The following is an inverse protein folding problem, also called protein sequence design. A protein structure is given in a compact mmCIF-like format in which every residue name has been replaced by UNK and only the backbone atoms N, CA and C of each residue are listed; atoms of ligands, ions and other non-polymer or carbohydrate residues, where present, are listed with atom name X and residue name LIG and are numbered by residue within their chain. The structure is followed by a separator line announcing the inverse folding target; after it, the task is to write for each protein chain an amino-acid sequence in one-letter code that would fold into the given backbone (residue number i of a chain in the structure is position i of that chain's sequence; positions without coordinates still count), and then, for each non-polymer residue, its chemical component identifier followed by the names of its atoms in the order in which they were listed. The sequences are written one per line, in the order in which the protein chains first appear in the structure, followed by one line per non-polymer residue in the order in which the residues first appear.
data_IF_083044825489
#
_entry.id   IF_083044825489
#
_cell.length_a   1.000
_cell.length_b   1.000
_cell.length_c   1.000
_cell.angle_alpha   90.00
_cell.angle_beta   90.00
_cell.angle_gamma   90.00
#
_symmetry.space_group_name_H-M   'P 1'
#
loop_
_entity.id
_entity.type
_entity.pdbx_description
1 polymer ?
#
# COMPACT_ATOMS: atom_id res chain seq x y z
N UNK A 1 -21.61 -8.25 9.06
CA UNK A 1 -20.75 -7.92 9.99
C UNK A 1 -20.86 -6.34 9.68
N UNK A 2 -21.37 -5.36 11.25
CA UNK A 2 -21.76 -4.56 11.60
C UNK A 2 -20.21 -3.67 12.16
N UNK A 3 -19.26 -2.76 11.45
CA UNK A 3 -18.31 -2.41 12.18
C UNK A 3 -18.38 -1.17 11.59
N UNK A 4 -17.32 0.18 11.69
CA UNK A 4 -17.30 1.37 12.09
C UNK A 4 -16.18 1.58 10.80
N UNK A 5 -15.76 2.54 10.38
CA UNK A 5 -14.32 3.08 8.85
C UNK A 5 -13.57 2.94 10.18
N UNK A 6 -13.37 3.47 11.29
CA UNK A 6 -12.12 3.81 12.56
C UNK A 6 -12.20 2.17 12.88
N UNK A 7 -12.72 1.43 13.00
CA UNK A 7 -12.42 -0.17 13.39
C UNK A 7 -11.64 -0.71 12.19
N UNK A 8 -12.66 -1.17 11.54
CA UNK A 8 -11.31 -1.54 9.87
C UNK A 8 -9.86 -1.05 10.13
N UNK A 9 -9.93 0.59 10.40
CA UNK A 9 -8.91 1.31 10.23
C UNK A 9 -8.09 1.18 11.79
N UNK A 10 -8.58 0.18 12.39
CA UNK A 10 -7.65 -0.24 14.18
C UNK A 10 -6.93 -1.40 13.13
N UNK A 11 -7.99 -2.29 12.61
CA UNK A 11 -7.37 -4.04 11.60
C UNK A 11 -6.53 -3.54 10.67
N UNK A 12 -6.57 -2.48 9.74
CA UNK A 12 -5.36 -2.15 9.23
C UNK A 12 -4.05 -1.04 10.04
N UNK A 13 -4.11 -0.60 10.35
CA UNK A 13 -2.97 -0.17 11.39
C UNK A 13 -2.27 -1.13 12.51
N UNK A 14 -2.90 -2.28 12.31
CA UNK A 14 -1.94 -3.81 12.95
C UNK A 14 -1.24 -3.79 12.24
N UNK A 15 -2.09 -4.19 10.77
CA UNK A 15 -1.24 -5.17 9.35
C UNK A 15 0.13 -4.05 9.40
N UNK A 16 -0.32 -2.76 9.34
CA UNK A 16 0.87 -1.19 9.00
C UNK A 16 1.88 -1.89 9.91
N UNK A 17 1.32 -1.86 11.35
CA UNK A 17 2.31 -2.49 12.01
C UNK A 17 3.21 -3.82 12.53
N UNK A 18 3.02 -4.33 11.35
CA UNK A 18 3.30 -5.59 11.32
C UNK A 18 2.96 -6.93 12.05
N UNK A 19 1.50 -6.24 12.65
CA UNK A 19 1.53 -6.91 14.13
C UNK A 19 1.15 -6.86 15.25
N UNK A 20 1.87 -5.51 15.19
CA UNK A 20 2.08 -4.70 16.89
C UNK A 20 1.28 -3.99 17.17
N UNK A 21 0.70 -4.10 18.51
CA UNK A 21 -0.54 -3.36 18.69
C UNK A 21 0.11 -2.64 20.56
N UNK A 22 0.40 -1.28 20.29
CA UNK A 22 0.68 -0.56 21.83
C UNK A 22 1.81 -1.51 22.26
N UNK A 23 2.91 -1.92 21.67
CA UNK A 23 3.70 -2.49 21.99
C UNK A 23 3.49 -3.83 22.15
N UNK A 24 2.75 -4.66 22.05
CA UNK A 24 2.52 -6.19 22.24
C UNK A 24 2.51 -6.69 20.52
N UNK A 25 3.13 -8.01 20.61
CA UNK A 25 2.86 -8.63 19.35
C UNK A 25 1.76 -9.75 19.59
N UNK A 26 1.05 -9.07 18.58
CA UNK A 26 -0.58 -9.99 18.83
C UNK A 26 -0.91 -11.16 17.35
N UNK A 27 -0.02 -10.57 16.02
CA UNK A 27 -0.07 -11.41 14.95
C UNK A 27 1.31 -11.87 14.60
N UNK A 28 2.47 -12.56 14.12
CA UNK A 28 3.41 -12.74 14.13
C UNK A 28 3.99 -11.93 12.90
N UNK A 29 5.20 -11.29 12.61
CA UNK A 29 5.33 -9.94 11.69
C UNK A 29 5.61 -10.95 10.26
N UNK A 30 5.79 -12.20 11.01
CA UNK A 30 5.94 -13.08 9.51
C UNK A 30 4.69 -13.52 8.34
N UNK A 31 4.30 -13.84 9.61
CA UNK A 31 2.83 -14.28 9.29
C UNK A 31 1.92 -13.10 8.00
N UNK A 32 2.34 -11.76 8.67
CA UNK A 32 1.50 -11.05 8.25
C UNK A 32 2.44 -10.25 6.84
N UNK A 33 3.39 -10.61 6.57
CA UNK A 33 4.48 -10.30 5.50
C UNK A 33 4.41 -11.13 4.70
N UNK A 34 3.58 -12.77 5.15
CA UNK A 34 3.19 -13.74 3.67
C UNK A 34 1.71 -13.37 3.84
N UNK A 35 0.63 -13.35 4.18
CA UNK A 35 -0.44 -12.88 4.18
C UNK A 35 0.05 -11.69 3.32
N UNK A 36 0.42 -10.82 3.01
CA UNK A 36 0.44 -9.20 2.32
C UNK A 36 1.02 -9.14 1.48
N UNK A 37 1.81 -10.72 1.19
CA UNK A 37 2.85 -10.91 -0.09
C UNK A 37 2.01 -11.53 -1.32
N UNK A 38 2.56 -11.52 -2.41
CA UNK A 38 1.71 -12.77 -3.71
C UNK A 38 1.95 -14.29 -3.44
N UNK A 39 0.69 -14.96 -3.19
CA UNK A 39 0.65 -16.16 -2.86
C UNK A 39 -0.10 -17.11 -3.74
N UNK A 40 -0.23 -16.09 -5.10
CA UNK A 40 -0.98 -17.29 -5.76
C UNK A 40 -0.06 -16.69 -7.31
N UNK A 41 1.08 -17.33 -7.76
CA UNK A 41 1.81 -16.69 -8.92
C UNK A 41 1.21 -16.76 -10.12
N UNK A 42 1.56 -15.41 -10.94
CA UNK A 42 1.05 -14.97 -11.70
C UNK A 42 1.06 -15.62 -13.32
N UNK A 43 1.58 -16.57 -13.15
CA UNK A 43 1.74 -17.64 -14.37
C UNK A 43 1.18 -19.08 -14.05
N UNK A 44 0.45 -19.18 -13.09
CA UNK A 44 -0.85 -20.59 -13.20
C UNK A 44 -1.88 -20.26 -14.12
N UNK A 45 -2.59 -21.42 -14.65
CA UNK A 45 -3.60 -21.66 -15.40
C UNK A 45 -4.77 -20.34 -14.54
N UNK A 46 -5.52 -19.72 -15.54
CA UNK A 46 -6.70 -19.48 -14.68
C UNK A 46 -7.66 -20.98 -14.44
N UNK A 47 -8.53 -21.22 -13.59
CA UNK A 47 -9.43 -22.10 -13.15
C UNK A 47 -10.89 -21.66 -14.11
N UNK A 48 -11.48 -22.95 -14.42
CA UNK A 48 -12.75 -22.43 -14.84
C UNK A 48 -13.44 -21.01 -13.95
N UNK A 49 -14.25 -19.98 -14.86
CA UNK A 49 -13.98 -18.98 -13.38
C UNK A 49 -15.86 -18.71 -13.74
N UNK A 50 -16.31 -19.84 -13.97
CA UNK A 50 -18.06 -19.91 -13.89
C UNK A 50 -18.77 -19.45 -12.70
N UNK A 51 -18.17 -19.73 -11.45
CA UNK A 51 -18.35 -19.15 -10.27
C UNK A 51 -17.75 -17.92 -9.23
N UNK A 52 -16.73 -17.38 -9.77
CA UNK A 52 -16.11 -16.07 -9.99
C UNK A 52 -15.41 -15.97 -11.46
N UNK A 53 -15.74 -14.57 -11.89
CA UNK A 53 -14.55 -13.54 -12.85
C UNK A 53 -13.43 -13.76 -11.80
N UNK A 54 -12.72 -13.10 -10.79
CA UNK A 54 -11.93 -13.11 -10.07
C UNK A 54 -10.78 -13.64 -10.60
N UNK A 55 -9.87 -13.03 -11.04
CA UNK A 55 -8.42 -13.37 -11.08
C UNK A 55 -7.44 -12.90 -10.09
N UNK A 56 -6.91 -13.36 -8.95
CA UNK A 56 -5.82 -13.34 -8.56
C UNK A 56 -4.82 -13.52 -8.47
N UNK A 57 -4.44 -13.90 -9.69
CA UNK A 57 -2.88 -14.26 -10.03
C UNK A 57 -1.71 -12.86 -9.81
N UNK A 58 -0.90 -12.96 -9.35
CA UNK A 58 0.19 -12.24 -9.17
C UNK A 58 -0.69 -11.03 -8.17
N UNK A 59 -1.58 -11.14 -7.62
CA UNK A 59 -1.87 -9.89 -6.92
C UNK A 59 -3.06 -10.43 -5.89
N UNK A 60 -2.80 -11.62 -5.38
CA UNK A 60 -3.61 -12.16 -4.22
C UNK A 60 -2.54 -12.70 -3.31
N UNK A 61 -2.99 -12.25 -1.69
CA UNK A 61 -1.80 -13.17 -1.17
C UNK A 61 -3.39 -13.87 0.04
N UNK A 62 -2.84 -14.46 1.47
CA UNK A 62 -4.09 -15.06 2.06
C UNK A 62 -4.79 -14.13 2.78
N UNK A 63 -5.65 -13.93 1.71
CA UNK A 63 -7.04 -12.98 2.43
C UNK A 63 -6.68 -11.65 1.78
N UNK A 64 -5.67 -11.11 1.14
CA UNK A 64 -5.70 -9.90 0.71
C UNK A 64 -5.05 -9.98 -0.26
N UNK A 65 -6.01 -8.66 -1.11
CA UNK A 65 -5.45 -8.13 -2.35
C UNK A 65 -4.37 -7.68 -2.67
N UNK A 66 -3.34 -7.83 -3.30
CA UNK A 66 -2.02 -6.75 -3.05
C UNK A 66 -1.73 -6.69 -4.34
N UNK A 67 -0.87 -5.17 -4.32
CA UNK A 67 -0.60 -4.69 -5.51
C UNK A 67 0.53 -5.28 -6.06
N UNK A 68 0.51 -6.92 -6.83
CA UNK A 68 1.49 -6.81 -7.44
C UNK A 68 1.02 -7.08 -8.67
N UNK A 69 2.05 -7.88 -9.83
CA UNK A 69 1.78 -7.81 -10.92
C UNK A 69 1.20 -8.80 -12.14
N UNK A 70 -0.31 -8.59 -12.32
CA UNK A 70 -0.52 -9.51 -13.29
C UNK A 70 -0.05 -10.41 -14.32
N UNK A 71 -0.68 -11.53 -14.66
CA UNK A 71 0.23 -12.08 -15.99
C UNK A 71 0.30 -10.90 -17.18
N UNK A 72 -0.50 -10.11 -17.36
CA UNK A 72 -0.20 -9.09 -18.60
C UNK A 72 0.40 -8.19 -17.95
N UNK A 73 1.60 -8.18 -17.41
CA UNK A 73 2.56 -7.26 -16.96
C UNK A 73 2.63 -5.65 -15.95
N UNK A 74 0.85 -5.49 -15.79
CA UNK A 74 0.24 -4.05 -15.14
C UNK A 74 0.41 -4.49 -13.79
N UNK A 75 0.64 -3.70 -12.90
CA UNK A 75 -0.13 -3.60 -11.79
C UNK A 75 -1.87 -3.48 -11.46
N UNK A 76 -1.77 -3.91 -9.73
CA UNK A 76 -3.27 -3.95 -9.44
C UNK A 76 -3.85 -2.53 -9.53
N UNK A 77 -3.18 -1.87 -8.96
CA UNK A 77 -3.13 -0.55 -8.73
C UNK A 77 -2.41 0.68 -9.41
N UNK A 78 -2.40 0.62 -10.64
CA UNK A 78 -1.42 1.61 -11.40
C UNK A 78 -1.13 2.93 -10.46
N UNK A 79 0.24 3.22 -9.99
CA UNK A 79 0.52 4.76 -9.27
C UNK A 79 0.28 4.44 -7.87
N UNK A 80 -0.32 3.55 -7.18
CA UNK A 80 0.11 3.13 -5.88
C UNK A 80 1.43 2.16 -5.26
N UNK A 81 1.96 3.14 -4.28
CA UNK A 81 3.02 2.11 -3.70
C UNK A 81 3.21 0.29 -3.68
N UNK A 82 4.18 -0.03 -4.47
CA UNK A 82 4.61 -1.15 -4.50
C UNK A 82 3.88 -1.87 -3.41
N UNK A 83 4.04 -2.11 -2.22
CA UNK A 83 4.22 -2.51 -1.07
C UNK A 83 2.37 -2.77 -0.27
N UNK A 84 1.72 -1.83 -1.41
CA UNK A 84 0.17 -1.32 -0.94
C UNK A 84 -0.90 -2.84 -1.25
N UNK A 85 -1.20 -3.07 -0.18
CA UNK A 85 -1.93 -4.17 -0.45
C UNK A 85 -3.70 -3.85 0.71
N UNK A 86 -4.76 -4.54 0.29
CA UNK A 86 -6.03 -4.19 1.09
C UNK A 86 -7.37 -5.18 1.11
N UNK A 87 -7.95 -5.29 2.31
CA UNK A 87 -8.92 -6.01 2.16
C UNK A 87 -9.90 -5.45 0.80
N UNK A 88 -10.66 -5.81 0.37
CA UNK A 88 -12.08 -5.75 -0.34
C UNK A 88 -13.28 -6.98 -0.57
N UNK A 89 -14.22 -5.78 -0.21
CA UNK A 89 -15.30 -6.40 0.06
C UNK A 89 -16.91 -6.11 -0.70
N UNK A 90 -17.45 -6.37 -0.56
CA UNK A 90 -19.30 -6.38 -1.20
C UNK A 90 -19.83 -5.16 -0.77
N UNK A 91 -20.37 -4.30 -1.59
CA UNK A 91 -20.88 -3.11 -1.61
C UNK A 91 -19.16 -2.18 -1.81
N UNK A 92 -18.46 -2.16 -2.61
CA UNK A 92 -17.36 -1.44 -2.56
C UNK A 92 -16.80 -0.91 -1.32
N UNK A 93 -16.74 -2.07 -0.56
CA UNK A 93 -15.97 -1.66 0.39
C UNK A 93 -14.30 -1.95 0.51
N UNK A 94 -13.92 -1.10 1.28
CA UNK A 94 -12.08 -1.22 0.86
C UNK A 94 -11.34 -0.52 2.54
N UNK A 95 -10.46 -1.59 2.65
CA UNK A 95 -9.04 -0.97 3.58
C UNK A 95 -8.22 -1.65 3.29
N UNK A 96 -7.34 -0.21 2.87
CA UNK A 96 -6.00 -0.10 2.32
C UNK A 96 -5.11 0.15 3.14
N UNK A 97 -3.56 -0.67 3.22
CA UNK A 97 -2.74 -0.60 3.88
C UNK A 97 -1.73 -0.21 3.00
N UNK A 98 -0.80 0.69 3.26
CA UNK A 98 0.12 1.37 2.50
C UNK A 98 1.16 1.77 3.04
N UNK A 99 2.10 0.51 3.44
CA UNK A 99 3.48 0.79 4.39
C UNK A 99 4.41 2.04 4.29
N UNK A 100 4.73 2.29 2.52
CA UNK A 100 5.47 3.16 2.37
C UNK A 100 5.56 4.59 2.48
N UNK A 101 3.74 4.58 2.80
CA UNK A 101 3.03 6.24 3.19
C UNK A 101 2.80 5.84 4.77
N UNK A 102 3.07 4.85 5.75
CA UNK A 102 2.82 4.51 7.26
C UNK A 102 1.16 5.23 7.33
N UNK A 103 0.04 4.84 6.25
CA UNK A 103 -1.27 5.43 6.19
C UNK A 103 -1.91 4.00 6.02
N UNK A 104 -2.93 4.49 6.54
CA UNK A 104 -4.33 3.28 6.01
C UNK A 104 -5.73 3.88 5.72
N UNK A 105 -6.55 3.58 4.51
CA UNK A 105 -7.23 4.39 3.96
C UNK A 105 -8.46 3.37 3.85
N UNK A 106 -9.67 3.56 4.89
CA UNK A 106 -10.34 3.11 4.66
C UNK A 106 -12.07 3.92 4.36
N UNK A 107 -12.91 2.99 3.01
CA UNK A 107 -13.71 3.56 2.50
C UNK A 107 -14.75 1.94 2.57
N UNK A 108 -15.86 2.60 3.31
CA UNK A 108 -17.36 1.82 3.58
C UNK A 108 -18.12 2.17 2.69
N UNK A 109 -18.81 1.39 2.10
CA UNK A 109 -20.22 1.63 0.94
C UNK A 109 -21.43 0.89 1.14
N UNK A 110 -22.56 1.32 0.37
CA UNK A 110 -23.62 0.42 0.15
C UNK A 110 -23.91 0.76 -0.95
N UNK A 111 -22.77 0.97 -2.05
CA UNK A 111 -23.30 1.09 -3.57
C UNK A 111 -22.56 0.93 -4.63
N UNK A 112 -22.85 -0.71 -4.56
CA UNK A 112 -22.15 -1.60 -5.88
C UNK A 112 -23.15 -1.84 -6.67
N UNK A 113 -24.28 -1.24 -6.35
CA UNK A 113 -25.68 -1.23 -7.65
C UNK A 113 -24.98 -0.57 -8.86
N UNK A 114 -24.22 -0.08 -8.89
CA UNK A 114 -23.84 0.68 -10.33
C UNK A 114 -22.00 -0.28 -10.67
N UNK A 115 -21.78 -1.25 -10.09
CA UNK A 115 -20.42 -1.88 -10.30
C UNK A 115 -19.45 -1.54 -9.04
N UNK A 116 -18.56 -2.65 -9.20
CA UNK A 116 -17.04 -2.27 -8.28
C UNK A 116 -16.38 -0.92 -8.83
N UNK A 117 -15.40 -0.37 -8.33
CA UNK A 117 -14.54 1.06 -8.07
C UNK A 117 -13.29 0.21 -8.90
N UNK A 118 -13.06 0.66 -10.30
CA UNK A 118 -11.84 0.16 -11.01
C UNK A 118 -10.32 0.44 -10.62
N UNK A 119 -9.74 -0.90 -10.61
CA UNK A 119 -8.39 -0.52 -10.30
C UNK A 119 -7.73 0.65 -10.81
N UNK A 120 -8.12 1.12 -12.03
CA UNK A 120 -7.64 2.20 -12.42
C UNK A 120 -8.24 3.77 -11.98
N UNK A 121 -9.27 3.85 -11.45
CA UNK A 121 -9.65 4.74 -10.30
C UNK A 121 -9.05 4.34 -9.12
N UNK A 122 -8.71 3.87 -8.70
CA UNK A 122 -8.04 3.38 -7.60
C UNK A 122 -6.91 3.81 -7.65
N UNK A 123 -5.86 3.28 -8.39
CA UNK A 123 -4.70 3.53 -8.70
C UNK A 123 -4.70 5.44 -9.15
N UNK A 124 -4.93 5.73 -9.77
CA UNK A 124 -5.41 7.50 -9.90
C UNK A 124 -5.89 8.26 -8.44
N UNK A 125 -6.36 7.70 -7.58
CA UNK A 125 -6.81 8.28 -6.22
C UNK A 125 -5.35 8.18 -5.83
N UNK A 126 -4.51 6.73 -5.46
CA UNK A 126 -3.62 6.61 -4.53
C UNK A 126 -2.47 7.15 -5.17
N UNK A 127 -2.26 7.33 -6.29
CA UNK A 127 -1.27 8.45 -6.79
C UNK A 127 -1.12 9.69 -6.37
N UNK A 128 -2.32 10.27 -6.42
CA UNK A 128 -2.43 11.99 -5.96
C UNK A 128 -2.04 11.86 -4.24
N UNK A 129 -2.88 10.66 -3.26
CA UNK A 129 -2.72 10.91 -2.05
C UNK A 129 -0.82 11.20 -1.79
N UNK A 130 -0.06 9.79 -2.33
CA UNK A 130 1.32 9.42 -2.51
C UNK A 130 2.63 11.26 -2.89
N UNK A 131 1.59 11.29 -3.90
CA UNK A 131 2.22 13.20 -4.06
C UNK A 131 2.18 13.75 -3.18
N UNK A 132 0.87 14.02 -2.43
CA UNK A 132 0.28 14.82 -1.62
C UNK A 132 1.23 14.64 -0.44
N UNK A 133 1.70 13.40 0.07
CA UNK A 133 1.86 12.64 1.16
C UNK A 133 3.60 13.42 0.95
N UNK A 134 3.76 13.08 0.04
CA UNK A 134 5.90 13.70 -0.05
C UNK A 134 5.83 15.39 -0.39
N UNK A 135 5.06 15.69 -0.54
CA UNK A 135 4.85 17.50 -0.72
C UNK A 135 4.75 17.75 0.42
N UNK A 136 4.33 17.37 1.71
CA UNK A 136 4.00 17.55 3.26
C UNK A 136 5.17 17.04 4.00
N UNK A 137 5.65 15.95 3.77
CA UNK A 137 7.03 15.66 3.62
C UNK A 137 8.23 16.86 3.97
N UNK A 138 8.66 17.07 2.46
CA UNK A 138 9.39 18.29 2.18
C UNK A 138 9.05 19.55 2.79
N UNK A 139 7.74 19.89 2.88
CA UNK A 139 7.34 21.26 3.91
C UNK A 139 7.89 21.12 5.30
N UNK A 140 7.74 19.65 6.22
CA UNK A 140 7.94 19.71 7.56
C UNK A 140 9.94 19.14 7.22
N UNK A 141 10.89 19.45 6.44
CA UNK A 141 11.93 19.78 6.80
C UNK A 141 12.43 20.86 6.25
N UNK A 142 12.90 21.97 6.97
CA UNK A 142 13.37 23.23 7.29
C UNK A 142 14.79 23.19 6.19
N UNK A 143 14.88 23.59 5.60
CA UNK A 143 16.35 23.86 4.81
C UNK A 143 17.17 23.16 5.21
N UNK A 144 17.86 22.13 4.50
CA UNK A 144 18.92 21.94 4.55
C UNK A 144 19.58 23.19 3.63
N UNK A 145 20.03 24.31 4.04
CA UNK A 145 20.38 25.35 3.26
C UNK A 145 22.08 24.82 3.51
N UNK A 146 22.68 24.84 1.83
CA UNK A 146 23.67 24.50 1.29
C UNK A 146 24.36 25.75 2.29
N UNK A 147 25.40 25.13 3.28
CA UNK A 147 26.77 26.37 3.23
C UNK A 147 27.47 26.36 2.19
N UNK A 148 27.36 28.06 1.38
CA UNK A 148 27.95 27.66 0.40
C UNK A 148 29.22 28.44 0.91
N UNK A 149 30.42 28.21 0.31
CA UNK A 149 31.72 28.93 0.83
C UNK A 149 32.23 28.25 2.03
N UNK A 150 33.42 26.94 1.25
CA UNK A 150 35.18 26.72 2.51
C UNK A 150 35.52 27.09 1.41
N UNK A 151 36.61 28.23 1.18
CA UNK A 151 37.68 28.25 0.47
C UNK A 151 38.69 26.93 0.63
N UNK A 152 39.54 26.53 -0.13
CA UNK A 152 40.79 25.51 -0.09
C UNK A 152 41.74 26.54 0.40
N UNK A 153 42.31 26.42 1.54
CA UNK A 153 43.96 27.48 1.28
C UNK A 153 44.62 26.46 1.60
N UNK A 154 45.55 26.63 0.31
CA UNK A 154 46.85 26.02 0.83
C UNK A 154 47.83 26.49 1.93
N UNK A 155 48.27 25.37 2.01
CA UNK A 155 49.66 25.26 3.24
C UNK A 155 50.45 24.71 2.51
N UNK A 156 51.21 25.58 2.51
CA UNK A 156 52.99 25.42 1.63
C UNK A 156 53.61 24.14 2.49
N UNK A 157 53.71 23.35 2.05
CA UNK A 157 55.55 23.22 2.73
C UNK A 157 56.59 23.39 2.01
N UNK A 158 57.90 23.13 2.48
CA UNK A 158 58.77 22.95 2.11
C UNK A 158 60.13 23.77 3.58
N UNK A 159 61.10 23.16 3.76
CA UNK A 159 61.67 23.08 5.22
C UNK A 159 62.25 24.58 5.56
#
# INVERSE_FOLDING_TARGET
MRISAREVARLGHLFLNRGKWKGKQLISASWVAAASAVQVPAKVPMADTKLSPQDGRGVYGFNWWVNGVRPGGKRKWPGAPAGTYAGIGHNNNYMFVIPELKMVVVRLGLDSGGGGISDAVWGAFLAKVSRASAAKRQEKRPGTASPAGLTFGLFGAEP
#
